data_IF_921171736339
#
_entry.id   IF_921171736339
#
_cell.length_a   1.000
_cell.length_b   1.000
_cell.length_c   1.000
_cell.angle_alpha   90.00
_cell.angle_beta   90.00
_cell.angle_gamma   90.00
#
_symmetry.space_group_name_H-M   'P 1'
#
loop_
_entity.id
_entity.type
_entity.pdbx_description
1 polymer ?
#
# COMPACT_ATOMS: atom_id res chain seq x y z
N UNK A 1 14.48 -1.80 5.96
CA UNK A 1 13.50 -0.41 6.46
C UNK A 1 12.12 -0.76 7.16
N UNK A 2 11.50 -1.62 6.90
CA UNK A 2 10.50 -2.38 7.41
C UNK A 2 10.62 -2.63 8.70
N UNK A 3 11.94 -3.56 9.29
CA UNK A 3 12.28 -3.88 10.63
C UNK A 3 12.51 -2.77 11.88
N UNK A 4 12.96 -1.59 11.41
CA UNK A 4 13.38 -0.39 12.30
C UNK A 4 11.88 0.31 12.45
N UNK A 5 11.14 0.13 11.66
CA UNK A 5 9.60 0.85 12.39
C UNK A 5 8.94 0.13 13.41
N UNK A 6 8.81 -1.37 12.82
CA UNK A 6 8.49 -2.49 14.13
C UNK A 6 8.74 -2.39 15.12
N UNK A 7 10.30 -2.23 15.22
CA UNK A 7 11.03 -2.16 16.92
C UNK A 7 11.09 -1.47 17.36
N UNK A 8 10.78 0.49 16.50
CA UNK A 8 10.80 1.48 17.42
C UNK A 8 9.02 1.22 18.21
N UNK A 9 8.18 0.98 17.21
CA UNK A 9 6.94 1.17 17.50
C UNK A 9 6.53 0.09 18.68
N UNK A 10 7.16 -1.04 18.62
CA UNK A 10 7.35 -1.89 20.08
C UNK A 10 7.97 -1.40 21.04
N UNK A 11 9.44 -0.89 21.13
CA UNK A 11 9.96 -0.49 22.04
C UNK A 11 8.63 1.14 22.50
N UNK A 12 8.25 1.88 22.20
CA UNK A 12 7.61 3.12 22.39
C UNK A 12 6.36 2.41 23.32
N UNK A 13 5.33 0.99 22.69
CA UNK A 13 4.42 0.57 22.91
C UNK A 13 4.38 -0.29 24.28
N UNK A 14 5.49 -0.80 24.45
CA UNK A 14 5.98 -1.67 25.39
C UNK A 14 6.21 -0.47 27.18
N UNK A 15 6.61 0.65 26.93
CA UNK A 15 6.63 1.50 27.59
C UNK A 15 5.14 2.08 28.18
N UNK A 16 4.20 1.84 27.36
CA UNK A 16 2.38 2.52 27.48
C UNK A 16 2.08 1.32 28.32
N UNK A 17 1.83 0.70 29.51
CA UNK A 17 1.26 -0.63 30.36
C UNK A 17 -0.14 0.49 30.58
N UNK A 18 -0.85 -1.13 30.44
CA UNK A 18 -2.27 -0.49 31.28
C UNK A 18 -2.40 -0.56 32.78
N UNK A 19 -2.91 0.67 32.97
CA UNK A 19 -3.28 0.25 34.78
C UNK A 19 -3.60 -0.36 35.69
N UNK A 20 -4.30 -1.17 34.99
CA UNK A 20 -5.49 -2.58 35.39
C UNK A 20 -4.85 -3.53 35.36
N UNK A 21 -4.10 -3.77 34.33
CA UNK A 21 -4.01 -5.42 33.77
C UNK A 21 -2.78 -5.50 33.12
N UNK A 22 -2.14 -6.02 33.19
CA UNK A 22 -0.46 -6.21 33.39
C UNK A 22 -0.47 -7.06 31.68
N UNK A 23 -1.38 -6.67 30.49
CA UNK A 23 -1.16 -7.30 29.35
C UNK A 23 -1.24 -6.05 28.56
N UNK A 24 0.25 -6.60 27.41
CA UNK A 24 0.83 -5.64 26.25
C UNK A 24 -0.67 -5.16 25.76
N UNK A 25 -0.42 -3.82 24.75
CA UNK A 25 -1.55 -3.37 23.67
C UNK A 25 -1.65 -4.26 22.89
N UNK A 26 -0.51 -5.01 22.38
CA UNK A 26 -0.56 -5.52 20.71
C UNK A 26 -0.62 -7.09 21.58
N UNK A 27 -1.13 -8.33 20.64
CA UNK A 27 -1.42 -9.35 21.07
C UNK A 27 -0.52 -9.89 20.23
N UNK A 28 0.67 -10.15 21.05
CA UNK A 28 1.73 -10.68 19.94
C UNK A 28 1.69 -12.36 19.85
N UNK A 29 0.88 -13.07 20.00
CA UNK A 29 0.07 -14.55 19.97
C UNK A 29 -0.07 -14.47 18.60
N UNK A 30 -1.26 -13.67 17.99
CA UNK A 30 -1.51 -13.49 17.19
C UNK A 30 -0.38 -12.78 15.33
N UNK A 31 0.16 -12.34 16.06
CA UNK A 31 1.17 -12.23 15.29
C UNK A 31 2.16 -12.41 14.95
N UNK A 32 2.52 -13.56 16.24
CA UNK A 32 3.57 -14.52 15.59
C UNK A 32 2.71 -15.63 14.78
N UNK A 33 1.97 -15.69 14.59
CA UNK A 33 1.12 -16.66 13.72
C UNK A 33 0.96 -16.13 12.03
N UNK A 34 0.62 -14.94 12.17
CA UNK A 34 0.60 -14.10 10.96
C UNK A 34 2.11 -14.20 10.46
N UNK A 35 3.10 -14.38 11.06
CA UNK A 35 4.95 -13.90 10.84
C UNK A 35 5.07 -14.77 9.56
N UNK A 36 4.81 -16.39 10.23
CA UNK A 36 5.28 -17.38 9.11
C UNK A 36 4.76 -17.08 7.78
N UNK A 37 3.36 -17.04 7.70
CA UNK A 37 1.95 -16.82 6.28
C UNK A 37 3.24 -16.24 5.53
N UNK A 38 3.39 -14.85 6.07
CA UNK A 38 3.84 -13.90 5.45
C UNK A 38 4.90 -14.29 4.84
N UNK A 39 6.34 -14.84 5.48
CA UNK A 39 7.61 -15.08 5.51
C UNK A 39 7.30 -16.54 4.12
N UNK A 40 6.19 -17.55 4.25
CA UNK A 40 5.76 -18.63 3.21
C UNK A 40 5.74 -17.77 1.69
N UNK A 41 4.62 -16.90 1.97
CA UNK A 41 4.21 -15.96 0.74
C UNK A 41 5.48 -15.55 -0.02
N UNK A 42 6.78 -14.73 0.87
CA UNK A 42 7.72 -14.44 0.25
C UNK A 42 8.81 -15.44 -0.45
N UNK A 43 8.81 -16.65 0.28
CA UNK A 43 9.93 -17.60 -0.10
C UNK A 43 8.80 -18.02 -1.21
N UNK A 44 8.10 -18.32 -1.77
CA UNK A 44 7.36 -19.05 -2.42
C UNK A 44 7.47 -18.12 -3.67
N UNK A 45 7.70 -16.99 -3.42
CA UNK A 45 7.48 -15.56 -4.59
C UNK A 45 8.90 -15.39 -5.15
N UNK A 46 9.65 -15.77 -4.29
CA UNK A 46 11.61 -16.05 -5.04
C UNK A 46 11.71 -16.89 -4.92
N UNK A 47 11.20 -18.48 -4.76
CA UNK A 47 11.48 -19.33 -5.77
C UNK A 47 11.04 -19.53 -6.89
N UNK A 48 9.28 -19.01 -7.16
CA UNK A 48 9.16 -18.28 -8.35
C UNK A 48 9.86 -17.70 -9.17
N UNK A 49 10.64 -16.90 -8.93
CA UNK A 49 10.95 -15.53 -10.03
C UNK A 49 12.88 -16.92 -9.97
N UNK A 50 13.57 -17.57 -9.29
CA UNK A 50 14.29 -18.46 -9.95
C UNK A 50 13.86 -19.15 -10.72
N UNK A 51 13.00 -20.16 -10.91
CA UNK A 51 12.34 -21.08 -11.53
C UNK A 51 11.82 -20.28 -13.25
N UNK A 52 10.91 -19.16 -12.78
CA UNK A 52 10.65 -18.07 -13.82
C UNK A 52 12.18 -17.62 -14.53
N UNK A 53 12.94 -17.90 -15.23
CA UNK A 53 13.37 -16.81 -16.44
C UNK A 53 13.39 -15.59 -16.13
N UNK A 54 14.18 -14.40 -15.54
CA UNK A 54 14.14 -13.22 -14.80
C UNK A 54 12.98 -12.34 -15.67
N UNK A 55 12.57 -12.32 -17.34
CA UNK A 55 12.61 -11.44 -18.27
C UNK A 55 10.84 -12.05 -18.25
N UNK A 56 9.93 -13.28 -17.20
CA UNK A 56 8.64 -13.19 -17.36
C UNK A 56 8.38 -12.36 -16.39
N UNK A 57 8.90 -12.20 -15.00
CA UNK A 57 8.27 -11.11 -14.10
C UNK A 57 8.42 -9.58 -14.60
N UNK A 58 9.91 -9.52 -14.97
CA UNK A 58 9.96 -8.61 -15.17
C UNK A 58 8.54 -7.88 -16.53
N UNK A 59 8.13 -8.86 -17.63
CA UNK A 59 7.38 -8.40 -18.37
C UNK A 59 5.75 -8.16 -17.41
N UNK A 60 5.44 -9.12 -16.85
CA UNK A 60 4.52 -9.15 -16.11
C UNK A 60 3.76 -7.44 -15.26
N UNK A 61 5.59 -7.40 -14.61
CA UNK A 61 5.51 -5.98 -14.16
C UNK A 61 5.65 -4.84 -15.21
N UNK A 62 5.73 -4.67 -16.49
CA UNK A 62 6.04 -3.83 -17.39
C UNK A 62 4.80 -3.49 -17.59
N UNK A 63 3.84 -4.75 -17.70
CA UNK A 63 2.14 -4.73 -18.26
C UNK A 63 1.52 -4.18 -17.34
N UNK A 64 1.78 -4.73 -15.63
CA UNK A 64 1.22 -3.78 -14.46
C UNK A 64 1.35 -2.20 -14.52
N UNK A 65 2.34 -2.02 -15.04
CA UNK A 65 2.51 -0.09 -14.64
C UNK A 65 2.34 -0.08 -16.04
N UNK A 66 2.23 -0.21 -17.19
CA UNK A 66 1.53 0.40 -18.14
C UNK A 66 0.28 0.46 -18.10
N UNK A 67 -0.58 -0.15 -17.91
CA UNK A 67 -2.03 -0.46 -17.16
C UNK A 67 -2.27 0.52 -16.43
N UNK A 68 -1.21 0.51 -14.75
CA UNK A 68 -1.46 1.54 -13.85
C UNK A 68 -1.62 3.07 -14.71
N UNK A 69 -0.43 3.24 -15.09
CA UNK A 69 -0.36 4.77 -16.17
C UNK A 69 -1.33 4.72 -17.08
N UNK A 70 -1.97 4.16 -17.92
CA UNK A 70 -3.42 4.50 -18.60
C UNK A 70 -4.21 4.55 -17.39
N UNK A 71 -4.72 4.20 -16.32
CA UNK A 71 -5.62 4.43 -16.09
C UNK A 71 -5.31 5.96 -15.33
N UNK A 72 -4.27 6.00 -14.52
CA UNK A 72 -3.75 7.47 -14.35
C UNK A 72 -4.01 8.42 -15.24
N UNK A 73 -3.51 8.15 -16.22
CA UNK A 73 -3.71 9.28 -17.48
C UNK A 73 -5.32 9.44 -17.66
N UNK A 74 -6.18 8.53 -17.87
CA UNK A 74 -7.91 8.58 -18.06
C UNK A 74 -7.95 9.18 -16.90
N UNK A 75 -8.19 8.90 -15.70
CA UNK A 75 -8.21 10.02 -14.26
C UNK A 75 -8.11 11.21 -14.11
N UNK A 76 -6.53 11.15 -14.83
CA UNK A 76 -6.12 12.60 -14.61
C UNK A 76 -7.42 13.38 -15.81
N UNK A 77 -7.25 13.34 -16.70
CA UNK A 77 -8.02 14.07 -18.36
C UNK A 77 -9.84 14.25 -17.43
N UNK A 78 -9.97 13.17 -16.94
CA UNK A 78 -11.57 13.27 -16.39
C UNK A 78 -11.38 14.47 -15.14
N UNK A 79 -10.54 14.54 -14.26
CA UNK A 79 -9.98 15.46 -13.09
C UNK A 79 -9.93 16.81 -14.16
N UNK A 80 -9.15 17.08 -14.75
CA UNK A 80 -9.53 18.71 -15.70
C UNK A 80 -10.24 18.78 -16.33
N UNK A 81 -10.93 17.89 -17.19
CA UNK A 81 -12.22 18.03 -17.94
C UNK A 81 -13.30 18.74 -16.83
N UNK A 82 -13.36 17.74 -15.48
CA UNK A 82 -14.49 17.69 -14.49
C UNK A 82 -14.00 19.43 -14.16
N UNK A 83 -12.86 19.52 -13.51
CA UNK A 83 -12.37 21.37 -13.10
C UNK A 83 -12.90 22.31 -14.15
N UNK A 84 -12.48 22.13 -15.34
CA UNK A 84 -13.08 22.89 -16.51
C UNK A 84 -14.58 23.09 -16.43
N UNK A 85 -15.36 22.00 -16.72
CA UNK A 85 -16.99 21.75 -16.80
C UNK A 85 -17.57 22.96 -15.65
N UNK A 86 -16.23 22.76 -14.09
CA UNK A 86 -16.91 23.59 -12.63
C UNK A 86 -16.42 24.56 -13.09
N UNK A 87 -15.19 25.33 -13.51
CA UNK A 87 -14.82 27.00 -13.50
C UNK A 87 -16.08 27.34 -14.77
N UNK A 88 -16.38 26.83 -16.02
CA UNK A 88 -17.62 27.41 -16.86
C UNK A 88 -18.59 27.70 -15.95
N UNK A 89 -19.30 26.56 -15.49
CA UNK A 89 -20.49 26.71 -14.59
C UNK A 89 -20.27 27.75 -13.91
N UNK A 90 -19.39 27.83 -12.71
CA UNK A 90 -19.29 29.07 -12.11
C UNK A 90 -18.72 30.51 -12.35
N UNK A 91 -18.27 30.32 -13.65
CA UNK A 91 -17.98 31.95 -14.59
C UNK A 91 -19.67 31.96 -14.80
N UNK A 92 -20.26 31.31 -15.60
CA UNK A 92 -21.94 31.60 -16.16
C UNK A 92 -22.82 31.87 -14.89
N UNK A 93 -22.43 31.83 -13.51
CA UNK A 93 -23.10 31.68 -12.47
C UNK A 93 -23.10 33.26 -11.79
N UNK A 94 -21.64 33.33 -11.88
CA UNK A 94 -21.32 35.00 -11.83
C UNK A 94 -21.91 36.06 -12.73
N UNK A 95 -21.65 36.17 -14.34
CA UNK A 95 -22.04 36.63 -15.35
C UNK A 95 -23.78 37.13 -15.11
N UNK A 96 -24.79 36.11 -14.73
CA UNK A 96 -26.61 36.18 -15.05
C UNK A 96 -26.74 36.73 -13.16
#
# INVERSE_FOLDING_TARGET
MIMGASISTVYYNLRLRHPTLDMPLIDYDLALIFQPMLMLGISIGVICNVMFADWMVTVLLIILFIGNSYIFNICLFILIYLVFKAYRIIYLRICN
#
